data_IF_169296259395
#
_entry.id   IF_169296259395
#
_cell.length_a   1.000
_cell.length_b   1.000
_cell.length_c   1.000
_cell.angle_alpha   90.00
_cell.angle_beta   90.00
_cell.angle_gamma   90.00
#
_symmetry.space_group_name_H-M   'P 1'
#
loop_
_entity.id
_entity.type
_entity.pdbx_description
1 polymer ?
#
# COMPACT_ATOMS: atom_id res chain seq x y z
N UNK A 1 20.48 5.88 -10.93
CA UNK A 1 19.90 5.10 -11.95
C UNK A 1 19.27 3.98 -11.90
N UNK A 2 18.42 2.77 -12.09
CA UNK A 2 17.80 1.33 -11.62
C UNK A 2 18.68 0.80 -13.09
N UNK A 3 19.56 0.28 -12.99
CA UNK A 3 19.50 -0.76 -14.07
C UNK A 3 18.54 -1.94 -15.05
N UNK A 4 18.54 -2.16 -16.68
CA UNK A 4 17.54 -2.72 -17.00
C UNK A 4 16.80 -3.81 -16.39
N UNK A 5 16.02 -4.02 -15.97
CA UNK A 5 15.50 -5.76 -15.30
C UNK A 5 15.14 -5.62 -14.20
N UNK A 6 15.87 -4.63 -13.13
CA UNK A 6 15.95 -4.45 -11.85
C UNK A 6 14.95 -3.70 -11.97
N UNK A 7 14.36 -4.24 -10.47
CA UNK A 7 12.41 -3.64 -9.72
C UNK A 7 12.74 -3.91 -8.30
N UNK A 8 12.46 -2.41 -7.89
CA UNK A 8 12.09 -2.13 -6.68
C UNK A 8 10.84 -2.71 -5.55
N UNK A 9 10.49 -3.43 -4.78
CA UNK A 9 9.24 -3.89 -4.24
C UNK A 9 8.91 -3.05 -2.85
N UNK A 10 7.79 -2.34 -2.58
CA UNK A 10 7.77 -1.84 -1.10
C UNK A 10 6.61 -2.28 -1.15
N UNK A 11 6.26 -4.00 -0.42
CA UNK A 11 5.31 -4.62 0.13
C UNK A 11 5.16 -3.85 1.81
N UNK A 12 3.81 -3.78 1.48
CA UNK A 12 2.67 -3.48 2.76
C UNK A 12 1.54 -3.80 3.05
N UNK A 13 1.49 -4.38 4.52
CA UNK A 13 0.34 -4.82 4.76
C UNK A 13 -0.40 -3.23 5.03
N UNK A 14 -1.79 -3.13 5.47
CA UNK A 14 -2.84 -1.85 5.85
C UNK A 14 -2.51 -1.76 7.30
N UNK A 15 -2.26 -0.92 7.63
CA UNK A 15 -2.24 -0.50 8.81
C UNK A 15 -3.10 -0.76 10.42
N UNK A 16 -2.93 -0.34 10.96
CA UNK A 16 -3.88 -0.90 12.33
C UNK A 16 -5.75 -0.61 11.86
N UNK A 17 -6.34 -1.29 11.62
CA UNK A 17 -7.85 -1.43 11.38
C UNK A 17 -8.08 -0.97 12.82
N UNK A 18 -10.16 -0.50 12.46
CA UNK A 18 -10.49 0.06 13.32
C UNK A 18 -11.78 -1.57 13.72
N UNK A 19 -12.45 -1.68 14.72
CA UNK A 19 -13.27 -3.02 14.91
C UNK A 19 -14.05 -2.64 15.56
N UNK A 20 -14.31 -1.36 15.93
CA UNK A 20 -15.76 -0.59 16.96
C UNK A 20 -17.13 -0.49 16.90
N UNK A 21 -17.21 -0.73 15.01
CA UNK A 21 -18.57 -0.92 14.59
C UNK A 21 -18.26 -2.38 14.10
N UNK A 22 -19.20 -3.38 14.65
CA UNK A 22 -19.08 -4.65 14.33
C UNK A 22 -20.19 -4.85 12.83
N UNK A 23 -21.05 -3.73 12.74
CA UNK A 23 -22.01 -3.54 12.08
C UNK A 23 -21.39 -2.99 10.45
N UNK A 24 -19.72 -3.06 10.05
CA UNK A 24 -19.49 -2.65 8.88
C UNK A 24 -19.09 -3.87 8.45
N UNK A 25 -19.43 -3.51 6.75
CA UNK A 25 -18.68 -4.90 6.71
C UNK A 25 -17.22 -4.75 5.85
N UNK A 26 -16.44 -5.70 6.20
CA UNK A 26 -14.83 -5.81 6.00
C UNK A 26 -14.08 -4.88 5.14
N UNK A 27 -14.31 -4.70 3.84
CA UNK A 27 -14.26 -3.65 3.45
C UNK A 27 -14.43 -2.43 3.55
N UNK A 28 -15.53 -2.23 4.45
CA UNK A 28 -15.90 -0.67 4.82
C UNK A 28 -14.79 0.02 6.16
N UNK A 29 -14.59 -0.94 6.44
CA UNK A 29 -13.81 -1.27 8.23
C UNK A 29 -12.48 0.02 8.23
N UNK A 30 -12.26 1.17 8.44
CA UNK A 30 -11.17 2.41 7.98
C UNK A 30 -10.30 1.65 9.38
N UNK A 31 -8.91 2.70 9.49
CA UNK A 31 -7.76 2.68 9.90
C UNK A 31 -8.08 2.93 11.68
N UNK A 32 -7.43 2.58 12.69
CA UNK A 32 -7.57 3.39 13.61
C UNK A 32 -6.97 4.78 14.07
N UNK A 33 -7.20 5.75 14.83
CA UNK A 33 -6.05 6.35 15.00
C UNK A 33 -4.52 6.13 15.06
N UNK A 34 -4.59 4.92 16.29
CA UNK A 34 -2.73 4.09 15.60
C UNK A 34 -2.52 3.63 14.30
N UNK A 35 -3.19 3.16 13.36
CA UNK A 35 -3.05 2.90 12.11
C UNK A 35 -2.91 3.72 11.55
N UNK A 36 -3.27 5.31 11.69
CA UNK A 36 -2.88 6.27 10.74
C UNK A 36 -1.62 7.18 10.90
N UNK A 37 -1.35 7.32 12.33
CA UNK A 37 -0.07 7.38 12.61
C UNK A 37 1.19 6.72 12.59
N UNK A 38 1.45 5.30 12.62
CA UNK A 38 1.58 4.46 11.84
C UNK A 38 1.73 4.99 10.11
N UNK A 39 1.08 4.60 9.82
CA UNK A 39 0.86 5.22 8.26
C UNK A 39 1.88 6.28 8.00
N UNK A 40 1.33 7.05 8.55
CA UNK A 40 2.37 8.39 8.52
C UNK A 40 4.31 8.09 8.52
N UNK A 41 3.96 7.52 9.82
CA UNK A 41 5.91 7.75 10.06
C UNK A 41 6.43 6.86 8.99
N UNK A 42 5.57 5.44 8.46
CA UNK A 42 6.21 4.76 7.29
C UNK A 42 6.29 5.76 6.19
N UNK A 43 5.23 6.45 5.72
CA UNK A 43 6.07 7.38 4.82
C UNK A 43 6.68 8.62 5.08
N UNK A 44 7.00 9.10 6.05
CA UNK A 44 8.57 10.03 6.33
C UNK A 44 9.57 9.19 6.37
N UNK A 45 9.43 8.05 7.36
CA UNK A 45 10.45 6.88 6.88
C UNK A 45 11.14 6.48 5.34
N UNK A 46 10.22 6.24 4.58
CA UNK A 46 10.25 5.93 2.75
C UNK A 46 10.79 7.19 2.88
N UNK A 47 10.54 8.27 3.00
CA UNK A 47 10.92 9.43 2.04
C UNK A 47 12.58 9.73 2.97
N UNK A 48 12.53 9.22 3.85
CA UNK A 48 14.08 9.65 4.12
C UNK A 48 14.94 9.07 3.85
N UNK A 49 14.49 7.67 3.29
CA UNK A 49 15.54 6.73 2.98
C UNK A 49 15.79 6.86 1.59
N UNK A 50 14.78 7.86 0.65
CA UNK A 50 14.92 7.98 -0.42
C UNK A 50 14.05 6.67 -1.49
N UNK A 51 13.35 5.62 -0.40
CA UNK A 51 12.67 4.95 -1.16
C UNK A 51 10.74 5.48 -2.13
N UNK A 52 10.95 6.71 -2.77
CA UNK A 52 9.86 6.96 -3.43
C UNK A 52 9.05 6.19 -4.43
N UNK A 53 7.77 5.95 -3.65
CA UNK A 53 7.10 4.67 -4.42
C UNK A 53 6.74 5.59 -6.31
N UNK A 54 7.39 5.02 -7.19
CA UNK A 54 6.66 5.51 -8.72
C UNK A 54 5.62 4.65 -9.60
N UNK A 55 4.67 3.27 -8.63
CA UNK A 55 3.41 2.82 -9.14
C UNK A 55 3.10 2.78 -7.77
N UNK A 56 1.52 2.83 -7.64
CA UNK A 56 1.53 2.23 -6.31
C UNK A 56 -0.15 0.86 -6.65
N UNK A 57 -0.06 0.09 -6.21
CA UNK A 57 -1.03 -1.33 -6.47
C UNK A 57 -1.35 -1.72 -5.49
N UNK A 58 -2.70 -1.13 -5.11
CA UNK A 58 -3.47 -1.25 -3.85
C UNK A 58 -4.80 -1.66 -3.71
N UNK A 59 -4.97 -2.42 -2.51
CA UNK A 59 -6.19 -3.53 -2.11
C UNK A 59 -7.31 -2.13 -2.09
N UNK A 60 -8.70 -2.44 -2.95
CA UNK A 60 -9.60 -1.08 -2.95
C UNK A 60 -10.34 -1.66 -1.41
N UNK A 61 -9.97 -1.91 -0.56
CA UNK A 61 -10.28 -2.34 1.57
C UNK A 61 -10.23 -0.32 1.75
N UNK A 62 -10.73 0.41 2.84
CA UNK A 62 -11.34 1.35 2.96
C UNK A 62 -9.61 1.26 3.94
N UNK A 63 -9.24 0.52 4.61
CA UNK A 63 -8.15 0.34 5.41
C UNK A 63 -6.76 0.22 4.53
N UNK A 64 -6.80 -0.27 3.28
CA UNK A 64 -5.57 -0.04 2.35
C UNK A 64 -5.53 1.37 1.62
N UNK A 65 -6.52 1.46 1.54
CA UNK A 65 -6.41 2.95 1.02
C UNK A 65 -6.13 4.01 1.97
N UNK A 66 -6.65 4.27 3.00
CA UNK A 66 -6.52 5.41 4.08
C UNK A 66 -5.14 4.79 4.43
N UNK A 67 -4.05 3.94 4.52
CA UNK A 67 -3.01 3.47 4.74
C UNK A 67 -2.17 4.55 3.89
N UNK A 68 -2.64 4.51 2.45
CA UNK A 68 -1.91 5.07 1.28
C UNK A 68 -1.85 6.59 1.61
N UNK A 69 -3.15 6.97 2.02
CA UNK A 69 -3.51 8.79 1.92
C UNK A 69 -3.10 8.95 3.25
N UNK A 70 -2.14 8.30 4.24
CA UNK A 70 -1.59 8.64 5.43
C UNK A 70 0.11 8.78 4.60
N UNK A 71 0.47 7.92 3.87
CA UNK A 71 1.94 7.31 3.58
C UNK A 71 2.28 8.45 2.47
N UNK A 72 1.20 8.68 1.78
CA UNK A 72 1.50 10.00 0.93
C UNK A 72 1.72 11.26 1.32
N UNK A 73 1.25 11.31 2.54
CA UNK A 73 1.19 12.79 3.38
C UNK A 73 2.95 13.00 3.32
N UNK A 74 3.65 12.25 3.21
CA UNK A 74 5.45 12.61 3.31
C UNK A 74 5.75 12.95 2.16
N UNK A 75 6.69 13.47 1.94
CA UNK A 75 7.67 14.28 0.90
C UNK A 75 8.08 13.76 0.21
N UNK A 76 7.36 12.85 -0.63
CA UNK A 76 7.92 12.47 -1.72
C UNK A 76 8.47 13.27 -2.85
N UNK A 77 9.15 12.84 -3.74
CA UNK A 77 9.76 13.24 -5.17
C UNK A 77 9.21 13.29 -6.60
N UNK A 78 8.48 11.87 -5.85
CA UNK A 78 7.27 11.37 -7.04
C UNK A 78 6.09 11.54 -6.93
N UNK A 79 4.74 11.44 -7.61
CA UNK A 79 3.47 11.52 -7.38
C UNK A 79 3.31 10.37 -8.30
N UNK A 80 3.33 8.94 -7.36
CA UNK A 80 2.71 8.18 -8.39
C UNK A 80 1.59 7.70 -8.46
N UNK A 81 0.83 7.26 -9.80
CA UNK A 81 -0.11 6.71 -9.72
C UNK A 81 -0.51 5.51 -9.02
N UNK A 82 -1.98 5.94 -8.78
CA UNK A 82 -2.37 4.71 -7.86
C UNK A 82 -3.71 3.26 -8.56
N UNK A 83 -3.27 2.32 -8.34
CA UNK A 83 -3.84 1.45 -9.05
C UNK A 83 -4.89 0.51 -7.84
N UNK A 84 -6.10 0.96 -8.13
CA UNK A 84 -6.95 -0.22 -7.04
C UNK A 84 -7.29 -1.36 -7.57
N UNK A 85 -6.59 -2.38 -7.26
CA UNK A 85 -6.67 -3.90 -7.70
C UNK A 85 -7.30 -4.69 -6.66
N UNK A 86 -9.05 -4.70 -7.11
CA UNK A 86 -9.74 -5.77 -6.34
C UNK A 86 -9.06 -7.51 -6.37
N UNK A 87 -8.32 -7.94 -6.68
CA UNK A 87 -7.67 -8.99 -6.65
C UNK A 87 -6.91 -9.40 -5.67
N UNK A 88 -6.35 -7.88 -5.16
CA UNK A 88 -5.33 -7.91 -3.96
C UNK A 88 -6.43 -7.90 -2.90
N UNK A 89 -7.59 -7.72 -2.77
CA UNK A 89 -8.20 -8.15 -1.36
C UNK A 89 -8.08 -9.34 -1.05
N UNK A 90 -7.80 -9.64 0.13
CA UNK A 90 -7.35 -10.92 1.04
C UNK A 90 -6.91 -12.13 0.00
N UNK A 91 -5.54 -11.70 -0.84
CA UNK A 91 -5.17 -12.56 -1.64
C UNK A 91 -4.13 -13.07 -1.36
N UNK A 92 -3.92 -14.21 -1.93
CA UNK A 92 -3.09 -15.41 -1.63
C UNK A 92 -1.35 -14.55 -2.27
N UNK A 93 -0.33 -15.34 -2.25
CA UNK A 93 0.53 -15.00 -2.62
C UNK A 93 1.21 -15.22 -4.44
N UNK A 94 0.17 -15.98 -4.80
CA UNK A 94 0.48 -16.19 -6.31
C UNK A 94 -0.33 -15.13 -6.59
N UNK A 95 -1.58 -14.66 -6.49
CA UNK A 95 -2.31 -13.52 -6.91
C UNK A 95 -1.95 -12.35 -6.50
N UNK A 96 -0.91 -12.20 -6.04
CA UNK A 96 -0.04 -10.60 -5.42
C UNK A 96 0.90 -10.87 -6.46
N UNK A 97 1.55 -12.42 -6.58
CA UNK A 97 2.83 -12.05 -7.98
C UNK A 97 2.13 -11.85 -8.91
N UNK A 98 0.97 -12.06 -9.69
CA UNK A 98 -0.11 -12.11 -10.84
C UNK A 98 -0.04 -10.37 -10.87
N UNK A 99 -0.67 -9.64 -10.26
CA UNK A 99 -0.76 -8.22 -9.73
C UNK A 99 0.61 -7.32 -10.09
N UNK A 100 1.41 -7.57 -9.11
CA UNK A 100 3.46 -7.32 -9.34
C UNK A 100 3.47 -7.24 -10.55
N UNK A 101 2.78 -8.42 -11.41
CA UNK A 101 4.02 -8.57 -13.18
C UNK A 101 3.08 -7.44 -13.83
N UNK A 102 1.55 -7.27 -13.22
CA UNK A 102 1.51 -5.80 -14.32
C UNK A 102 2.37 -4.58 -14.15
N UNK A 103 2.72 -4.59 -13.24
CA UNK A 103 3.43 -3.16 -12.48
C UNK A 103 4.47 -2.99 -13.86
N UNK A 104 4.74 -1.41 -14.40
CA UNK A 104 5.76 -1.19 -14.94
C UNK A 104 6.83 -0.27 -14.08
N UNK A 105 6.45 0.23 -13.51
CA UNK A 105 7.46 1.26 -12.76
C UNK A 105 8.78 0.59 -12.19
N UNK A 106 10.07 0.98 -12.14
CA UNK A 106 10.86 0.74 -11.57
C UNK A 106 11.20 0.21 -9.96
N UNK A 107 10.12 1.02 -9.46
CA UNK A 107 9.89 1.14 -7.64
C UNK A 107 8.17 1.08 -7.41
N UNK A 108 8.07 -0.12 -7.17
CA UNK A 108 6.43 -0.32 -6.95
C UNK A 108 6.33 -0.52 -5.39
N UNK A 109 5.24 0.08 -5.13
CA UNK A 109 4.37 -0.05 -3.39
C UNK A 109 3.35 -0.68 -3.90
N UNK A 110 3.14 -1.74 -3.29
CA UNK A 110 2.03 -2.87 -3.31
C UNK A 110 1.64 -2.96 -1.84
N UNK A 111 0.12 -2.23 -1.51
CA UNK A 111 -0.27 -1.87 -0.22
C UNK A 111 -1.57 -3.43 -0.28
N UNK A 112 -1.49 -3.78 0.82
CA UNK A 112 -2.54 -4.95 0.41
C UNK A 112 -2.78 -5.81 2.06
N UNK A 113 -3.46 -7.05 2.09
CA UNK A 113 -3.20 -8.16 3.52
C UNK A 113 -2.12 -8.91 3.69
N UNK A 114 -2.46 -9.31 5.06
CA UNK A 114 -1.43 -10.35 5.17
C UNK A 114 -2.13 -11.89 4.33
N UNK A 115 -1.72 -12.53 3.65
CA UNK A 115 -1.66 -13.71 2.86
C UNK A 115 -2.32 -14.71 4.28
N UNK A 116 -3.18 -15.43 4.20
CA UNK A 116 -3.95 -16.67 5.04
C UNK A 116 -4.29 -16.27 6.06
#
# INVERSE_FOLDING_TARGET
>A
MTPPGHCRLILTRHAKSDWDDPSLPDQERPLNARGRRSARALGDWLASRGYDPEEVLCSPARRTCETWECVSGAVFETRPPVRLEPALYHAAPEVMLKVLRTATAPTVMMIGHNPG
#
